data_IF_948225289781
#
_entry.id   IF_948225289781
#
_cell.length_a   1.000
_cell.length_b   1.000
_cell.length_c   1.000
_cell.angle_alpha   90.00
_cell.angle_beta   90.00
_cell.angle_gamma   90.00
#
_symmetry.space_group_name_H-M   'P 1'
#
loop_
_entity.id
_entity.type
_entity.pdbx_description
1 polymer ?
#
# COMPACT_ATOMS: atom_id res chain seq x y z
N UNK A 1 24.03 -0.55 -17.47
CA UNK A 1 23.88 -1.40 -16.07
C UNK A 1 22.38 -1.14 -15.41
N UNK A 2 21.91 -2.45 -15.48
CA UNK A 2 20.50 -2.41 -14.79
C UNK A 2 20.94 -2.25 -13.00
N UNK A 3 20.02 -1.34 -12.99
CA UNK A 3 20.32 -1.56 -11.27
C UNK A 3 20.23 -2.36 -10.43
N UNK A 4 20.59 -3.64 -10.03
CA UNK A 4 19.17 -4.75 -9.38
C UNK A 4 19.09 -4.18 -7.57
N UNK A 5 17.38 -2.94 -8.60
CA UNK A 5 16.92 -3.05 -7.73
C UNK A 5 16.80 -3.70 -6.52
N UNK A 6 17.69 -3.58 -4.92
CA UNK A 6 17.44 -3.91 -3.45
C UNK A 6 16.15 -4.49 -3.27
N UNK A 7 15.87 -5.98 -2.99
CA UNK A 7 14.90 -6.29 -2.44
C UNK A 7 14.47 -6.56 -1.11
N UNK A 8 14.28 -5.14 -0.53
CA UNK A 8 13.68 -4.44 0.77
C UNK A 8 12.96 -5.57 1.19
N UNK A 9 12.59 -6.34 2.44
CA UNK A 9 11.75 -7.00 3.11
C UNK A 9 10.27 -6.16 3.19
N UNK A 10 9.71 -6.84 2.91
CA UNK A 10 8.23 -6.25 2.73
C UNK A 10 7.75 -5.66 4.24
N UNK A 11 7.93 -6.13 5.33
CA UNK A 11 7.41 -5.45 6.58
C UNK A 11 8.68 -4.46 7.44
N UNK A 12 10.07 -4.80 6.01
CA UNK A 12 10.97 -3.37 6.72
C UNK A 12 10.26 -2.24 6.54
N UNK A 13 10.20 -2.14 4.73
CA UNK A 13 8.86 -0.79 4.29
C UNK A 13 7.73 -0.24 4.70
N UNK A 14 7.04 -1.35 5.19
CA UNK A 14 5.70 -0.98 5.98
C UNK A 14 6.19 -0.47 7.60
N UNK A 15 7.01 -1.65 8.67
CA UNK A 15 7.52 -0.77 9.49
C UNK A 15 7.58 0.71 9.14
N UNK A 16 8.54 0.90 8.46
CA UNK A 16 9.51 2.62 8.07
C UNK A 16 7.84 3.06 7.98
N UNK A 17 6.93 3.03 7.00
CA UNK A 17 5.91 4.10 6.55
C UNK A 17 5.17 4.02 7.84
N UNK A 18 4.73 3.36 8.41
CA UNK A 18 4.02 3.26 10.25
C UNK A 18 4.56 4.48 10.70
N UNK A 19 6.23 4.17 10.90
CA UNK A 19 6.75 5.71 12.36
C UNK A 19 6.54 6.52 11.32
N UNK A 20 6.35 7.09 9.79
CA UNK A 20 6.49 7.96 9.26
C UNK A 20 4.97 8.40 9.23
N UNK A 21 3.91 8.10 9.66
CA UNK A 21 2.20 8.09 9.96
C UNK A 21 1.62 7.94 8.27
N UNK A 22 2.18 6.60 7.67
CA UNK A 22 2.09 6.46 6.68
C UNK A 22 1.23 5.19 6.63
N UNK A 23 -0.06 4.85 6.97
CA UNK A 23 -0.97 3.80 7.00
C UNK A 23 -1.78 3.54 5.33
N UNK A 24 -2.02 2.06 4.88
CA UNK A 24 -2.69 1.86 3.70
C UNK A 24 -3.49 0.29 3.88
N UNK A 25 -4.37 1.01 3.79
CA UNK A 25 -5.66 -0.12 4.17
C UNK A 25 -7.11 -0.39 3.08
N UNK A 26 -7.62 -1.09 3.10
CA UNK A 26 -8.92 -1.59 2.29
C UNK A 26 -10.28 -0.34 2.58
N UNK A 27 -10.51 -0.20 1.78
CA UNK A 27 -12.11 0.56 2.49
C UNK A 27 -12.72 -0.13 1.57
N UNK A 28 -13.79 -0.82 2.24
CA UNK A 28 -15.34 -1.45 1.57
C UNK A 28 -16.29 -0.01 1.30
N UNK A 29 -16.01 -0.66 -0.57
CA UNK A 29 -17.54 0.22 -1.40
C UNK A 29 -18.86 -0.34 -0.93
N UNK A 30 -19.16 -1.51 -0.37
CA UNK A 30 -20.18 -2.12 0.16
C UNK A 30 -20.26 -2.72 1.42
N UNK A 31 -21.79 -2.28 2.10
CA UNK A 31 -21.53 -2.99 3.53
C UNK A 31 -21.15 -4.46 3.80
N UNK A 32 -21.36 -5.74 2.37
CA UNK A 32 -20.90 -6.89 3.02
C UNK A 32 -19.41 -6.68 2.09
N UNK A 33 -18.99 -6.23 1.94
CA UNK A 33 -17.16 -6.20 1.84
C UNK A 33 -17.12 -6.45 0.09
N UNK A 34 -17.74 -6.93 -0.29
CA UNK A 34 -17.50 -7.44 -1.71
C UNK A 34 -17.06 -6.53 -3.06
N UNK A 35 -17.09 -5.33 -2.49
CA UNK A 35 -16.03 -4.87 -3.20
C UNK A 35 -15.16 -3.26 -2.44
N UNK A 36 -13.83 -3.17 -2.30
CA UNK A 36 -13.19 -2.66 -1.37
C UNK A 36 -12.23 -1.93 -3.10
N UNK A 37 -11.69 -0.43 -2.17
CA UNK A 37 -10.51 0.73 -2.43
C UNK A 37 -9.52 0.87 -1.79
N UNK A 38 -8.33 0.84 -2.11
CA UNK A 38 -7.01 1.27 -1.09
C UNK A 38 -7.19 2.69 -1.11
N UNK A 39 -7.18 2.95 0.60
CA UNK A 39 -6.85 3.90 1.07
C UNK A 39 -5.34 4.37 1.29
N UNK A 40 -4.64 5.19 1.15
CA UNK A 40 -3.34 5.95 1.66
C UNK A 40 -3.67 6.86 2.53
N UNK A 41 -3.61 6.71 4.08
CA UNK A 41 -3.33 7.65 4.73
C UNK A 41 -2.33 8.28 5.12
N UNK A 42 -1.81 9.48 5.05
CA UNK A 42 -0.53 10.45 5.35
C UNK A 42 -0.82 11.14 6.54
N UNK A 43 -0.81 10.81 7.57
CA UNK A 43 -0.81 11.46 8.81
C UNK A 43 -1.99 12.35 9.03
N UNK A 44 -2.96 11.45 8.45
CA UNK A 44 -4.52 12.27 8.45
C UNK A 44 -4.95 12.39 7.45
N UNK A 45 -4.16 12.28 6.13
CA UNK A 45 -4.46 13.11 4.92
C UNK A 45 -5.07 11.57 3.78
N UNK A 46 -6.38 11.53 3.81
CA UNK A 46 -6.26 10.10 3.02
C UNK A 46 -6.60 10.31 1.49
N UNK A 47 -6.04 9.82 0.83
CA UNK A 47 -6.12 9.44 -0.78
C UNK A 47 -6.75 7.79 -1.36
N UNK A 48 -7.83 7.83 -1.54
CA UNK A 48 -8.34 6.86 -2.10
C UNK A 48 -8.17 6.39 -3.54
N UNK A 49 -7.47 5.59 -3.71
CA UNK A 49 -7.25 5.04 -4.54
C UNK A 49 -8.60 4.42 -6.10
N UNK A 50 -8.53 5.28 -7.35
CA UNK A 50 -9.26 4.40 -8.64
C UNK A 50 -9.78 3.62 -8.21
N UNK A 51 -8.83 2.78 -8.31
CA UNK A 51 -8.93 0.71 -8.88
C UNK A 51 -9.78 0.21 -7.94
N UNK A 52 -10.89 -0.89 -7.93
CA UNK A 52 -11.57 -1.66 -7.66
C UNK A 52 -11.54 -3.02 -7.41
N UNK A 53 -11.28 -3.15 -6.10
CA UNK A 53 -10.95 -5.02 -5.60
C UNK A 53 -11.93 -5.50 -5.33
N UNK A 54 -11.95 -6.73 -5.61
CA UNK A 54 -13.00 -8.05 -5.07
C UNK A 54 -12.74 -8.52 -4.56
N UNK A 55 -13.66 -8.69 -3.47
CA UNK A 55 -13.14 -9.81 -2.13
C UNK A 55 -12.11 -11.13 -2.32
N UNK A 56 -12.91 -11.78 -3.13
CA UNK A 56 -12.75 -12.94 -3.45
C UNK A 56 -11.06 -13.18 -3.82
N UNK A 57 -10.07 -12.13 -3.86
CA UNK A 57 -9.06 -12.04 -4.26
C UNK A 57 -7.95 -11.97 -2.99
N UNK A 58 -6.48 -12.18 -3.13
CA UNK A 58 -5.54 -11.88 -2.41
C UNK A 58 -5.20 -10.47 -3.00
N UNK A 59 -5.35 -10.15 -4.10
CA UNK A 59 -4.28 -8.83 -4.75
C UNK A 59 -4.87 -7.37 -4.41
N UNK A 60 -5.63 -7.74 -3.21
CA UNK A 60 -6.02 -6.17 -2.79
C UNK A 60 -4.69 -5.76 -1.47
N UNK A 61 -4.39 -7.35 -1.44
CA UNK A 61 -3.22 -6.87 -0.17
C UNK A 61 -1.88 -7.13 -0.68
N UNK A 62 -1.60 -7.67 -1.71
CA UNK A 62 -0.42 -8.10 -2.74
C UNK A 62 -0.08 -6.21 -2.95
N UNK A 63 -1.42 -5.55 -3.69
CA UNK A 63 -1.04 -3.93 -4.12
C UNK A 63 -0.68 -2.97 -3.04
N UNK A 64 -1.57 -3.20 -1.61
CA UNK A 64 -0.63 -2.46 -0.65
C UNK A 64 0.60 -2.95 -0.19
N UNK A 65 1.09 -4.27 0.01
CA UNK A 65 2.49 -4.46 0.25
C UNK A 65 3.61 -3.82 -0.78
N UNK A 66 3.03 -3.92 -2.22
CA UNK A 66 3.57 -3.42 -3.29
C UNK A 66 4.00 -1.79 -2.89
N UNK A 67 2.86 -0.70 -2.55
CA UNK A 67 2.36 0.50 -2.29
C UNK A 67 3.45 0.76 -0.88
N UNK A 68 3.34 -0.01 0.03
CA UNK A 68 4.49 0.20 0.78
C UNK A 68 6.10 0.45 0.61
N UNK A 69 6.44 -0.99 -0.16
CA UNK A 69 8.15 -0.32 -0.71
C UNK A 69 8.28 0.42 -1.71
N UNK A 70 7.10 0.95 -2.93
CA UNK A 70 7.02 1.71 -3.40
C UNK A 70 7.08 3.17 -2.17
N UNK A 71 6.89 3.31 -1.53
CA UNK A 71 6.48 4.56 -0.98
C UNK A 71 7.86 4.70 -0.22
N UNK A 72 8.20 3.46 0.25
CA UNK A 72 9.59 3.45 0.94
C UNK A 72 10.86 4.23 0.16
N UNK A 73 10.97 3.34 -1.12
CA UNK A 73 11.97 3.81 -2.44
C UNK A 73 12.14 4.82 -2.71
N UNK A 74 10.92 5.28 -3.32
CA UNK A 74 10.80 7.21 -3.35
C UNK A 74 11.76 7.70 -2.53
N UNK A 75 11.28 7.77 -0.92
CA UNK A 75 11.70 8.41 0.10
C UNK A 75 13.49 8.11 0.32
N UNK A 76 13.66 6.86 0.13
CA UNK A 76 14.84 6.41 0.27
C UNK A 76 15.83 6.68 -0.93
N UNK A 77 15.61 6.79 -2.30
CA UNK A 77 15.76 7.32 -3.28
C UNK A 77 16.52 5.79 -3.88
N UNK A 78 15.54 4.99 -3.30
CA UNK A 78 16.16 3.08 -4.12
C UNK A 78 15.79 3.13 -5.26
#
# INVERSE_FOLDING_TARGET
MKTEKTKIPQHVAMSWCWENGITIYPIPLVPNGGSMKICVNNNGEETIGKDIYYNKTHKIYDKIKELYVTIYNKNNKL
#
